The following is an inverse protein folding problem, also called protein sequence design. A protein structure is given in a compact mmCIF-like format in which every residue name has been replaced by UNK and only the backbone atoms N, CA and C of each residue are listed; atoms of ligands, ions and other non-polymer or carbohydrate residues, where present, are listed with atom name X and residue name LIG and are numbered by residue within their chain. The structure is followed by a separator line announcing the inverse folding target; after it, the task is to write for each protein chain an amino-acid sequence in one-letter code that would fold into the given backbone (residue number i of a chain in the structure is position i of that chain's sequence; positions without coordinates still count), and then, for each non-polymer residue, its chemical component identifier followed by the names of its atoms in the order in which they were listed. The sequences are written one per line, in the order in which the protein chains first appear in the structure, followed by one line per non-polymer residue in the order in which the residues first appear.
data_IF_156759822139
#
_entry.id   IF_156759822139
#
_cell.length_a   1.000
_cell.length_b   1.000
_cell.length_c   1.000
_cell.angle_alpha   90.00
_cell.angle_beta   90.00
_cell.angle_gamma   90.00
#
_symmetry.space_group_name_H-M   'P 1'
#
loop_
_entity.id
_entity.type
_entity.pdbx_description
1 polymer ?
#
# COMPACT_ATOMS: atom_id res chain seq x y z
N UNK A 1 -18.46 10.27 10.87
CA UNK A 1 -17.37 9.39 9.96
C UNK A 1 -15.95 9.58 10.52
N UNK A 2 -15.36 8.52 11.30
CA UNK A 2 -14.09 8.45 12.15
C UNK A 2 -13.13 8.84 10.81
N UNK A 3 -11.95 10.36 10.86
CA UNK A 3 -10.86 10.82 9.97
C UNK A 3 -9.95 9.98 10.55
N UNK A 4 -8.96 9.12 9.96
CA UNK A 4 -8.02 8.27 10.39
C UNK A 4 -7.09 9.25 11.24
N UNK A 5 -6.80 8.76 12.36
CA UNK A 5 -6.11 9.35 13.70
C UNK A 5 -5.05 9.97 12.88
N UNK A 6 -4.52 11.10 13.37
CA UNK A 6 -3.42 12.04 12.85
C UNK A 6 -2.25 10.96 13.21
N UNK A 7 -1.81 10.59 14.63
CA UNK A 7 -1.10 9.79 15.16
C UNK A 7 -0.57 8.53 14.14
N UNK A 8 -1.63 8.28 13.30
CA UNK A 8 -1.18 7.35 12.36
C UNK A 8 -0.83 7.92 11.06
N UNK A 9 -0.87 9.27 10.76
CA UNK A 9 -0.54 9.92 9.53
C UNK A 9 0.71 10.71 9.57
N UNK A 10 2.24 10.57 8.67
CA UNK A 10 3.05 10.57 8.71
C UNK A 10 3.60 11.53 7.45
N UNK A 11 3.89 13.18 6.76
CA UNK A 11 3.89 13.49 5.92
C UNK A 11 5.40 13.00 5.37
N UNK A 12 5.80 12.70 4.16
CA UNK A 12 6.96 12.13 3.53
C UNK A 12 7.75 13.10 3.08
N UNK A 13 7.01 14.08 2.90
CA UNK A 13 7.51 15.26 2.13
C UNK A 13 7.17 16.60 2.24
N UNK A 14 7.58 17.44 2.17
CA UNK A 14 6.91 19.57 2.14
C UNK A 14 5.93 19.57 0.95
N UNK A 15 5.65 18.84 -0.33
CA UNK A 15 5.18 19.08 -0.96
C UNK A 15 3.27 18.61 -0.78
N UNK A 16 2.67 20.37 -1.72
CA UNK A 16 1.36 20.35 -1.40
C UNK A 16 0.28 19.35 -2.11
N UNK A 17 -0.68 18.69 -1.73
CA UNK A 17 -1.65 18.49 -2.58
C UNK A 17 -1.81 19.07 -3.84
N UNK A 18 -1.81 18.40 -5.06
CA UNK A 18 -2.30 19.24 -6.38
C UNK A 18 -3.99 18.81 -6.66
N UNK A 19 -5.09 19.24 -6.51
CA UNK A 19 -6.18 19.18 -6.85
C UNK A 19 -6.46 19.10 -8.27
N UNK A 20 -5.68 19.46 -8.84
CA UNK A 20 -5.58 19.27 -10.89
C UNK A 20 -5.08 18.19 -11.28
N UNK A 21 -4.66 17.20 -10.02
CA UNK A 21 -4.34 15.86 -10.00
C UNK A 21 -5.94 14.80 -10.60
N UNK A 22 -5.21 14.05 -11.53
CA UNK A 22 -6.36 13.21 -12.37
C UNK A 22 -6.82 12.12 -10.96
N UNK A 23 -6.43 11.91 -10.39
CA UNK A 23 -6.53 10.68 -8.98
C UNK A 23 -6.20 10.94 -8.01
N UNK A 24 -6.53 10.00 -6.80
CA UNK A 24 -5.26 9.99 -5.34
C UNK A 24 -5.16 8.55 -5.93
N UNK A 25 -3.49 8.62 -5.36
CA UNK A 25 -3.02 7.15 -5.28
C UNK A 25 -2.49 6.83 -4.19
N UNK A 26 -3.38 5.42 -3.86
CA UNK A 26 -2.49 4.29 -2.92
C UNK A 26 -1.57 3.55 -3.20
N UNK A 27 -0.83 3.70 -3.14
CA UNK A 27 0.71 2.65 -3.26
C UNK A 27 0.84 1.69 -2.08
N UNK A 28 -0.22 0.99 -1.99
CA UNK A 28 -0.10 -0.48 -1.53
C UNK A 28 1.06 -1.34 -1.28
N UNK A 29 1.91 -1.02 -0.17
CA UNK A 29 2.85 -1.98 0.61
C UNK A 29 2.86 -2.96 0.86
N UNK A 30 2.95 -3.18 2.35
CA UNK A 30 2.82 -3.52 3.23
C UNK A 30 1.38 -4.17 4.02
N UNK A 31 0.41 -3.23 3.63
CA UNK A 31 -1.15 -3.30 4.11
C UNK A 31 -1.92 -3.81 2.81
N UNK A 32 -1.51 -5.36 2.31
CA UNK A 32 -2.09 -5.81 1.12
C UNK A 32 -3.80 -6.45 1.49
N UNK A 33 -4.62 -5.57 1.72
CA UNK A 33 -5.74 -5.87 2.64
C UNK A 33 -7.15 -4.76 1.96
N UNK A 34 -8.05 -5.32 1.66
CA UNK A 34 -9.02 -3.85 0.83
C UNK A 34 -9.90 -3.51 2.28
N UNK A 35 -9.80 -4.32 3.75
CA UNK A 35 -10.61 -3.96 4.39
C UNK A 35 -10.04 -4.02 6.17
N UNK A 36 -10.28 -3.13 6.93
CA UNK A 36 -9.87 -2.59 7.94
C UNK A 36 -8.10 -2.68 7.58
N UNK A 37 -7.99 -1.49 7.09
CA UNK A 37 -6.93 -0.69 6.66
C UNK A 37 -7.04 1.18 6.58
N UNK A 38 -6.04 1.50 7.39
CA UNK A 38 -6.20 2.65 7.72
C UNK A 38 -5.39 3.59 6.51
N UNK A 39 -4.50 3.02 5.61
CA UNK A 39 -3.80 4.03 4.71
C UNK A 39 -5.17 3.79 3.23
N UNK A 40 -6.00 3.20 3.16
CA UNK A 40 -6.83 2.75 2.23
C UNK A 40 -7.92 3.68 2.83
N UNK A 41 -8.18 3.79 4.09
CA UNK A 41 -9.50 4.70 4.40
C UNK A 41 -8.42 6.12 4.14
N UNK A 42 -7.01 6.53 4.52
CA UNK A 42 -6.80 7.37 4.22
C UNK A 42 -6.69 8.36 2.58
N UNK A 43 -6.99 7.37 1.57
CA UNK A 43 -6.90 7.72 0.62
C UNK A 43 -8.06 8.22 0.03
N UNK A 44 -9.33 7.21 0.58
CA UNK A 44 -10.93 7.29 0.24
C UNK A 44 -11.14 8.83 0.54
N UNK A 45 -10.53 9.38 2.02
CA UNK A 45 -10.90 10.07 2.68
C UNK A 45 -10.56 11.90 1.39
N UNK A 46 -9.53 11.85 1.02
CA UNK A 46 -8.47 12.24 0.02
C UNK A 46 -9.24 12.37 -1.11
N UNK A 47 -9.60 11.20 -1.33
CA UNK A 47 -10.58 11.02 -2.57
C UNK A 47 -11.94 11.98 -2.50
N UNK A 48 -12.79 12.02 -1.62
CA UNK A 48 -14.36 12.60 -0.87
C UNK A 48 -13.27 14.09 -0.91
N UNK A 49 -11.98 14.33 -0.62
CA UNK A 49 -11.96 15.96 -0.43
C UNK A 49 -11.56 16.67 -1.52
N UNK A 50 -11.12 15.87 -2.76
CA UNK A 50 -10.57 16.24 -3.90
C UNK A 50 -11.56 16.38 -5.18
N UNK A 51 -12.67 14.99 -4.51
CA UNK A 51 -13.27 14.91 -5.52
C UNK A 51 -13.04 14.15 -6.84
N UNK A 52 -11.88 13.46 -6.35
CA UNK A 52 -11.10 12.83 -7.80
C UNK A 52 -11.26 11.16 -7.21
N UNK A 53 -10.87 10.66 -8.10
CA UNK A 53 -11.03 8.64 -8.33
C UNK A 53 -9.58 8.33 -7.88
N UNK A 54 -10.05 7.28 -6.72
CA UNK A 54 -8.80 6.48 -5.92
C UNK A 54 -8.01 5.44 -7.74
N UNK A 55 -6.72 5.74 -7.62
CA UNK A 55 -5.88 3.96 -7.86
C UNK A 55 -5.50 3.58 -6.86
N UNK A 56 -5.17 2.27 -6.86
CA UNK A 56 -4.50 1.47 -6.15
C UNK A 56 -3.46 0.80 -6.32
N UNK A 57 -2.39 1.09 -6.53
CA UNK A 57 -0.85 0.69 -6.94
C UNK A 57 -0.68 -0.72 -5.79
N UNK A 58 -0.37 -2.16 -6.52
CA UNK A 58 -0.03 -2.92 -5.67
C UNK A 58 1.25 -3.49 -6.81
N UNK A 59 2.49 -3.32 -6.45
CA UNK A 59 3.50 -3.71 -7.05
C UNK A 59 4.56 -4.93 -6.14
N UNK A 60 4.27 -5.95 -6.92
CA UNK A 60 5.77 -6.62 -7.07
C UNK A 60 7.13 -7.33 -7.55
N UNK A 61 8.08 -6.99 -6.66
CA UNK A 61 9.40 -6.82 -7.50
C UNK A 61 9.76 -7.85 -7.18
N UNK A 62 10.93 -8.28 -8.47
CA UNK A 62 11.32 -9.73 -8.24
C UNK A 62 13.11 -9.45 -7.52
N UNK A 63 13.71 -8.45 -6.91
CA UNK A 63 14.35 -8.61 -6.37
C UNK A 63 15.00 -8.28 -4.95
N UNK A 64 13.88 -8.43 -4.37
CA UNK A 64 13.87 -8.21 -2.62
C UNK A 64 14.49 -9.17 -1.95
N UNK A 65 15.39 -9.11 -0.84
CA UNK A 65 15.46 -11.09 -0.36
C UNK A 65 14.60 -12.13 -0.12
N UNK A 66 15.49 -13.25 -0.24
CA UNK A 66 14.73 -14.19 -0.41
C UNK A 66 12.99 -14.18 -1.28
N UNK A 67 13.41 -13.29 -2.28
CA UNK A 67 12.43 -13.44 -3.14
C UNK A 67 12.29 -14.48 -3.81
N UNK A 68 11.16 -15.86 -3.99
CA UNK A 68 11.52 -17.03 -4.32
C UNK A 68 9.78 -17.66 -3.98
N UNK A 69 9.99 -18.05 -5.05
CA UNK A 69 8.73 -19.39 -5.22
C UNK A 69 7.71 -19.28 -4.31
N UNK A 70 7.73 -19.81 -3.18
CA UNK A 70 6.96 -19.58 -2.17
C UNK A 70 6.56 -18.11 -1.20
N UNK A 71 7.11 -17.44 -1.04
CA UNK A 71 6.66 -15.68 -1.17
C UNK A 71 5.78 -15.42 -2.45
N UNK A 72 6.58 -15.62 -3.26
CA UNK A 72 5.72 -15.19 -4.73
C UNK A 72 4.85 -15.42 -4.87
N UNK A 73 4.02 -16.80 -4.81
CA UNK A 73 3.07 -17.59 -5.19
C UNK A 73 2.05 -17.08 -3.92
N UNK A 74 2.70 -17.02 -2.88
CA UNK A 74 1.26 -16.06 -1.36
C UNK A 74 1.20 -14.75 -1.77
N UNK A 75 1.95 -14.26 -2.60
CA UNK A 75 1.84 -12.41 -2.62
C UNK A 75 1.03 -12.70 -3.42
N UNK A 76 1.09 -13.30 -5.21
CA UNK A 76 0.33 -12.95 -6.03
C UNK A 76 -1.17 -13.55 -5.83
N UNK A 77 -0.97 -14.98 -4.72
CA UNK A 77 -2.58 -15.03 -4.81
C UNK A 77 -3.67 -13.94 -3.60
N UNK A 78 -2.73 -13.27 -2.73
CA UNK A 78 -3.40 -12.07 -2.10
C UNK A 78 -3.77 -11.20 -2.96
N UNK A 79 -2.89 -10.84 -4.43
CA UNK A 79 -3.14 -9.82 -4.89
C UNK A 79 -4.42 -10.19 -6.18
N UNK A 80 -4.67 -11.57 -6.12
CA UNK A 80 -6.15 -12.43 -7.26
C UNK A 80 -6.76 -12.01 -6.11
N UNK A 81 -6.85 -12.44 -4.77
CA UNK A 81 -7.91 -12.29 -3.87
C UNK A 81 -8.41 -10.04 -3.95
N UNK A 82 -7.53 -9.49 -3.93
CA UNK A 82 -7.70 -7.85 -4.24
C UNK A 82 -8.26 -7.80 -5.16
N UNK A 83 -8.26 -8.30 -6.54
CA UNK A 83 -8.61 -8.01 -7.16
C UNK A 83 -9.91 -8.23 -7.60
N UNK A 84 -10.73 -9.95 -7.11
CA UNK A 84 -11.89 -10.03 -6.70
C UNK A 84 -12.72 -9.25 -5.85
N UNK A 85 -11.87 -8.66 -4.36
CA UNK A 85 -12.48 -7.60 -3.92
C UNK A 85 -12.58 -6.65 -4.40
N UNK A 86 -11.87 -6.19 -5.11
CA UNK A 86 -12.01 -4.86 -5.71
C UNK A 86 -12.96 -4.23 -6.72
N UNK A 87 -12.92 -5.34 -7.60
CA UNK A 87 -13.70 -5.86 -8.85
C UNK A 87 -14.65 -5.02 -8.94
N UNK A 88 -15.93 -4.77 -8.20
CA UNK A 88 -17.08 -4.35 -7.82
C UNK A 88 -16.53 -3.13 -7.30
N UNK A 89 -16.09 -2.49 -6.89
CA UNK A 89 -16.05 -1.32 -6.02
C UNK A 89 -15.23 -0.30 -6.66
N UNK A 90 -15.68 1.47 -6.48
CA UNK A 90 -15.39 2.51 -7.64
C UNK A 90 -14.05 3.08 -6.95
N UNK A 91 -13.06 1.86 -7.49
CA UNK A 91 -11.78 1.94 -7.82
C UNK A 91 -10.87 1.09 -8.57
N UNK A 92 -9.97 1.98 -9.38
CA UNK A 92 -9.17 1.24 -10.10
C UNK A 92 -7.66 0.62 -9.55
N UNK A 93 -8.00 -1.16 -9.78
CA UNK A 93 -6.98 -1.53 -9.15
C UNK A 93 -5.68 -1.83 -9.79
N UNK A 94 -4.30 -1.77 -9.70
CA UNK A 94 -3.77 -1.60 -10.54
C UNK A 94 -2.47 -2.45 -10.14
N UNK A 95 -2.48 -3.84 -10.41
CA UNK A 95 -1.46 -4.90 -9.78
C UNK A 95 -0.42 -4.97 -10.71
N UNK A 96 1.00 -4.74 -10.12
CA UNK A 96 2.11 -4.68 -11.20
C UNK A 96 3.18 -5.84 -10.92
N UNK A 97 3.69 -6.64 -11.61
CA UNK A 97 4.71 -7.96 -11.21
C UNK A 97 5.72 -7.44 -12.10
N UNK A 98 6.86 -7.20 -11.63
CA UNK A 98 8.36 -7.14 -12.43
C UNK A 98 8.57 -8.43 -13.35
N UNK A 99 8.76 -8.11 -14.18
CA UNK A 99 9.26 -9.50 -15.29
C UNK A 99 10.57 -9.58 -15.21
N UNK A 100 10.87 -8.02 -15.40
CA UNK A 100 12.65 -8.10 -15.27
C UNK A 100 13.28 -7.29 -14.70
N UNK A 101 14.39 -7.45 -13.53
CA UNK A 101 15.35 -6.86 -12.50
C UNK A 101 15.10 -5.14 -13.21
N UNK A 102 14.16 -4.40 -12.54
CA UNK A 102 14.38 -3.31 -12.31
C UNK A 102 13.38 -2.43 -13.71
N UNK A 103 12.69 -3.38 -13.82
CA UNK A 103 11.42 -2.99 -15.11
C UNK A 103 10.52 -1.74 -14.38
N UNK A 104 10.25 -2.19 -13.39
CA UNK A 104 9.51 -1.17 -12.36
C UNK A 104 9.82 -0.13 -12.05
N UNK A 105 11.15 0.18 -12.40
CA UNK A 105 11.89 1.22 -11.95
C UNK A 105 11.12 2.70 -12.68
N UNK A 106 10.53 3.66 -11.63
CA UNK A 106 10.35 4.98 -12.07
C UNK A 106 8.49 4.93 -12.07
N UNK A 107 7.79 3.63 -11.86
CA UNK A 107 6.45 3.35 -12.08
C UNK A 107 5.62 4.28 -10.49
N UNK A 108 6.01 4.17 -9.67
CA UNK A 108 5.43 4.92 -8.38
C UNK A 108 5.75 6.31 -8.75
N UNK A 109 7.41 7.08 -9.47
CA UNK A 109 7.15 8.52 -10.03
C UNK A 109 6.32 8.89 -11.16
N UNK A 110 6.00 8.52 -12.23
CA UNK A 110 5.15 8.36 -13.04
C UNK A 110 3.76 8.35 -12.68
N UNK A 111 3.30 7.65 -11.81
CA UNK A 111 1.72 7.71 -10.95
C UNK A 111 1.75 9.32 -10.89
N UNK A 112 2.68 9.51 -9.60
CA UNK A 112 2.69 10.52 -8.82
C UNK A 112 2.82 11.62 -9.34
N UNK A 113 3.16 11.94 -10.32
CA UNK A 113 3.40 12.98 -11.38
C UNK A 113 1.85 13.22 -12.02
N UNK A 114 1.07 12.64 -12.15
CA UNK A 114 -0.19 13.24 -11.76
C UNK A 114 -0.92 12.78 -11.38
N UNK A 115 -0.84 11.92 -10.27
CA UNK A 115 -2.06 12.23 -8.59
C UNK A 115 -2.14 13.51 -8.32
N UNK A 116 -2.91 13.41 -7.47
CA UNK A 116 -3.10 14.51 -6.45
C UNK A 116 -2.52 14.40 -5.14
N UNK A 117 -2.55 13.14 -4.70
CA UNK A 117 -1.85 13.00 -3.39
C UNK A 117 -1.03 11.47 -3.51
N UNK A 118 -0.09 10.98 -2.71
CA UNK A 118 0.21 9.54 -2.77
C UNK A 118 0.00 9.35 -1.22
N UNK A 119 -0.83 7.99 -1.22
CA UNK A 119 -1.01 7.30 0.25
C UNK A 119 -0.05 6.17 -0.15
N UNK A 120 0.96 6.03 1.50
CA UNK A 120 1.51 4.40 1.40
C UNK A 120 1.29 4.58 2.94
N UNK A 121 2.12 3.10 2.75
CA UNK A 121 1.95 2.28 4.19
C UNK A 121 3.36 2.58 5.05
N UNK A 122 2.78 2.91 6.40
CA UNK A 122 4.04 3.43 7.28
C UNK A 122 4.15 1.93 8.14
N UNK A 123 5.69 1.00 7.45
CA UNK A 123 5.85 -0.04 7.69
C UNK A 123 7.46 0.03 8.52
N UNK A 124 7.70 -0.23 9.59
CA UNK A 124 9.04 0.00 9.90
C UNK A 124 9.91 -1.03 9.63
N UNK A 125 9.74 -2.02 8.94
CA UNK A 125 10.89 -3.42 8.67
C UNK A 125 10.90 -3.63 7.09
N UNK A 126 12.43 -4.21 6.86
CA UNK A 126 12.46 -4.68 5.78
C UNK A 126 13.24 -3.46 4.85
N UNK A 127 12.98 -3.72 3.66
CA UNK A 127 13.71 -2.52 2.40
C UNK A 127 12.13 -1.30 2.52
N UNK A 128 11.22 -1.48 3.24
CA UNK A 128 10.18 -0.52 2.55
C UNK A 128 10.14 1.05 3.56
N UNK A 129 10.69 1.08 4.30
CA UNK A 129 11.02 2.44 5.09
C UNK A 129 12.18 3.45 3.99
N UNK A 130 13.31 2.78 3.65
CA UNK A 130 14.23 3.02 2.67
C UNK A 130 13.50 3.09 0.99
N UNK A 131 12.23 2.39 0.37
CA UNK A 131 11.63 2.46 -0.77
C UNK A 131 10.48 3.89 -0.89
N UNK A 132 10.18 3.75 0.46
CA UNK A 132 9.20 5.26 0.54
C UNK A 132 9.47 6.44 0.85
N UNK A 133 11.02 6.24 1.67
CA UNK A 133 11.37 7.51 1.73
C UNK A 133 11.95 8.21 0.33
N UNK A 134 13.02 7.05 -0.66
CA UNK A 134 13.14 7.11 -1.58
C UNK A 134 12.33 7.25 -2.51
N UNK A 135 11.16 7.32 -2.25
CA UNK A 135 9.82 7.68 -3.46
C UNK A 135 9.40 9.44 -3.04
N UNK A 136 9.62 9.74 -1.71
CA UNK A 136 8.98 10.91 -1.70
C UNK A 136 10.01 12.09 -1.86
N UNK A 137 11.08 11.92 -2.18
CA UNK A 137 12.22 12.67 -2.59
C UNK A 137 11.60 12.91 -3.97
N UNK A 138 11.25 11.96 -4.54
CA UNK A 138 10.52 11.79 -6.30
C UNK A 138 9.70 12.67 -6.29
N UNK A 139 8.64 12.22 -5.52
CA UNK A 139 7.46 12.62 -5.17
C UNK A 139 7.08 14.39 -5.70
N UNK A 140 6.56 15.29 -6.33
CA UNK A 140 5.93 16.30 -6.52
C UNK A 140 4.86 16.95 -5.93
N UNK A 141 4.05 16.07 -5.92
CA UNK A 141 3.04 15.94 -4.99
C UNK A 141 3.13 15.59 -3.06
N UNK A 142 1.95 15.93 -2.66
CA UNK A 142 1.87 15.46 -1.10
C UNK A 142 1.96 13.74 -1.06
N UNK A 143 2.75 13.49 -0.39
CA UNK A 143 3.25 12.40 0.10
C UNK A 143 3.07 11.83 1.45
N UNK A 144 2.31 10.97 1.61
CA UNK A 144 1.80 10.52 3.10
C UNK A 144 1.62 8.75 3.51
N UNK A 145 2.48 8.92 4.59
CA UNK A 145 2.29 7.30 5.06
C UNK A 145 1.78 6.43 6.04
N UNK A 146 0.92 6.22 6.17
CA UNK A 146 -0.14 5.63 7.04
C UNK A 146 0.01 4.20 7.95
N UNK A 147 0.11 4.64 9.05
CA UNK A 147 0.21 3.39 10.48
C UNK A 147 -1.06 2.63 10.21
N UNK A 148 -0.60 1.74 9.75
CA UNK A 148 -2.40 0.24 9.65
C UNK A 148 -1.73 -0.71 10.33
N UNK A 149 -0.51 -0.90 10.98
CA UNK A 149 0.12 -2.40 11.45
C UNK A 149 -0.25 -3.22 12.59
N UNK A 150 -1.01 -2.06 13.82
CA UNK A 150 -1.67 -2.76 15.09
C UNK A 150 -2.51 -1.66 15.56
N UNK A 151 -3.08 -1.76 16.64
CA UNK A 151 -3.99 -1.45 17.43
C UNK A 151 -3.77 -0.27 18.34
N UNK A 152 -2.02 0.02 18.53
CA UNK A 152 -1.33 1.39 19.41
C UNK A 152 -1.18 2.20 17.56
N UNK A 153 -1.09 3.24 17.56
CA UNK A 153 -0.33 3.41 16.75
C UNK A 153 1.27 3.69 17.24
N UNK A 154 2.41 3.45 15.95
CA UNK A 154 3.77 3.18 16.75
C UNK A 154 4.36 4.56 17.24
N UNK A 155 3.79 5.69 16.71
CA UNK A 155 4.14 7.08 16.67
C UNK A 155 3.93 7.69 17.99
N UNK A 156 2.71 6.84 18.87
CA UNK A 156 2.51 6.97 19.98
C UNK A 156 2.93 6.71 20.84
N UNK A 157 4.01 6.10 20.97
CA UNK A 157 5.31 5.96 21.48
C UNK A 157 6.50 6.65 22.17
N UNK A 158 7.04 7.12 22.87
CA UNK A 158 7.68 8.33 23.30
C UNK A 158 9.09 7.48 22.85
N UNK A 159 9.84 6.77 22.83
CA UNK A 159 10.91 5.78 22.54
C UNK A 159 10.75 4.07 22.42
N UNK A 160 11.70 3.80 21.62
CA UNK A 160 11.68 2.09 22.07
C UNK A 160 11.81 1.37 23.55
N UNK A 161 11.26 0.83 23.85
CA UNK A 161 11.27 0.20 25.08
C UNK A 161 12.12 -1.09 25.23
N UNK A 162 12.81 -0.83 26.21
CA UNK A 162 14.33 -2.09 26.70
C UNK A 162 13.53 -3.16 26.86
N UNK A 163 12.35 -3.32 27.62
CA UNK A 163 11.57 -4.57 28.03
C UNK A 163 10.14 -5.04 27.80
N UNK A 164 9.65 -6.10 27.38
CA UNK A 164 8.49 -6.05 27.40
C UNK A 164 7.62 -5.76 28.31
N UNK A 165 8.24 -5.38 30.15
CA UNK A 165 7.17 -5.24 30.60
C UNK A 165 6.96 -4.38 31.13
N UNK A 166 8.01 -2.85 30.50
CA UNK A 166 8.16 -1.75 30.27
C UNK A 166 6.81 -1.61 29.26
N UNK A 167 7.30 -1.89 27.92
CA UNK A 167 6.42 -1.65 26.74
C UNK A 167 4.67 -2.14 27.07
N UNK A 168 4.66 -3.29 27.92
CA UNK A 168 3.38 -3.42 28.43
C UNK A 168 2.52 -2.80 29.25
N UNK A 169 3.24 -2.23 30.62
CA UNK A 169 2.94 -1.13 31.00
C UNK A 169 1.93 0.23 30.56
N UNK A 170 2.94 0.51 29.63
CA UNK A 170 2.96 2.01 28.80
C UNK A 170 1.47 1.25 27.38
N UNK A 171 1.34 0.72 27.02
CA UNK A 171 0.52 -0.09 26.19
C UNK A 171 -0.60 -0.54 27.16
N UNK A 172 -0.99 -1.16 28.20
CA UNK A 172 -2.18 -1.29 29.03
C UNK A 172 -3.03 0.22 29.40
N UNK A 173 -2.20 1.49 29.89
CA UNK A 173 -2.18 2.59 30.20
C UNK A 173 -2.70 3.15 28.44
N UNK A 174 -1.91 3.29 27.64
CA UNK A 174 -2.30 4.39 26.15
C UNK A 174 -3.71 3.94 25.24
N UNK A 175 -3.29 2.35 25.18
CA UNK A 175 -4.43 1.77 24.56
C UNK A 175 -5.37 1.95 24.11
N UNK A 176 -6.66 1.94 26.22
CA UNK A 176 -7.62 2.14 25.72
C UNK A 176 -8.24 3.25 24.91
N UNK A 177 -7.18 4.47 24.77
CA UNK A 177 -7.98 5.48 23.87
C UNK A 177 -7.60 5.32 22.60
N UNK A 178 -6.90 4.22 22.05
CA UNK A 178 -6.49 3.73 20.72
C UNK A 178 -8.02 2.93 19.48
N UNK A 179 -8.18 1.89 21.46
CA UNK A 179 -9.29 0.96 20.74
C UNK A 179 -10.61 1.38 20.23
N UNK A 180 -11.40 2.29 20.21
CA UNK A 180 -12.16 2.89 19.37
C UNK A 180 -12.01 3.24 18.54
N UNK A 181 -10.57 3.49 17.69
CA UNK A 181 -10.12 3.96 16.82
C UNK A 181 -9.86 2.97 16.16
N UNK A 182 -10.86 2.80 14.83
CA UNK A 182 -10.67 1.57 13.94
C UNK A 182 -10.93 1.78 12.77
N UNK A 183 -9.73 1.22 11.69
CA UNK A 183 -10.42 1.21 10.15
C UNK A 183 -11.45 1.00 10.01
N UNK A 184 -12.36 0.85 8.60
CA UNK A 184 -13.38 0.89 8.32
C UNK A 184 -13.55 -0.45 7.85
N UNK A 185 -14.87 -1.92 8.29
CA UNK A 185 -14.49 -3.02 7.75
C UNK A 185 -14.48 -3.01 6.10
N UNK A 186 -15.67 -2.35 5.79
CA UNK A 186 -15.81 -1.97 4.07
C UNK A 186 -15.57 -0.73 4.23
N UNK A 187 -14.09 -0.25 3.63
CA UNK A 187 -13.61 1.42 3.22
C UNK A 187 -14.72 1.90 2.65
N UNK A 188 -15.41 1.35 1.68
CA UNK A 188 -15.84 1.86 0.22
C UNK A 188 -17.86 1.82 0.40
N UNK A 189 -18.41 1.37 1.39
CA UNK A 189 -19.76 1.26 2.04
C UNK A 189 -19.93 2.66 2.43
N UNK A 190 -20.97 3.77 1.70
CA UNK A 190 -21.36 4.50 1.76
C UNK A 190 -20.71 5.78 0.97
N UNK A 191 -19.67 5.44 0.65
CA UNK A 191 -18.83 6.77 -0.29
C UNK A 191 -19.05 6.81 -1.48
N UNK A 192 -19.27 7.79 -2.02
CA UNK A 192 -19.67 8.10 -3.62
C UNK A 192 -18.73 8.72 -4.37
N UNK A 193 -17.81 7.95 -4.20
CA UNK A 193 -16.41 8.11 -5.23
C UNK A 193 -16.86 8.27 -6.29
N UNK A 194 -16.35 9.18 -7.55
CA UNK A 194 -16.01 9.12 -8.71
C UNK A 194 -16.00 8.11 -9.54
N UNK A 195 -16.55 7.89 -10.77
CA UNK A 195 -15.98 6.29 -11.43
C UNK A 195 -14.73 6.69 -11.97
N UNK A 196 -13.75 5.69 -11.18
CA UNK A 196 -12.80 5.08 -11.76
C UNK A 196 -12.00 5.48 -13.16
N UNK A 197 -10.92 6.11 -13.39
CA UNK A 197 -10.25 6.50 -14.27
C UNK A 197 -9.69 5.24 -15.08
N UNK A 198 -9.19 4.51 -16.27
CA UNK A 198 -8.10 4.09 -16.58
C UNK A 198 -6.87 4.58 -16.10
N UNK A 199 -5.86 4.06 -16.02
CA UNK A 199 -4.60 4.34 -15.51
C UNK A 199 -3.96 4.93 -17.17
N UNK A 200 -3.40 6.22 -17.29
CA UNK A 200 -3.00 6.89 -18.66
C UNK A 200 -2.61 5.62 -19.15
N UNK A 201 -2.37 5.86 -20.66
CA UNK A 201 -2.29 4.39 -21.48
C UNK A 201 -0.84 4.52 -21.99
N UNK A 202 0.17 5.52 -21.68
CA UNK A 202 1.11 5.56 -21.75
C UNK A 202 1.86 5.10 -20.69
N UNK A 203 1.10 4.96 -19.73
CA UNK A 203 1.69 4.25 -18.52
C UNK A 203 1.98 3.07 -18.58
N UNK A 204 0.06 2.37 -19.31
CA UNK A 204 0.03 1.37 -19.21
C UNK A 204 0.78 0.30 -20.41
N UNK A 205 1.20 0.77 -21.44
CA UNK A 205 2.18 0.75 -21.96
C UNK A 205 3.52 0.22 -21.67
N UNK A 206 3.70 1.13 -21.06
CA UNK A 206 5.36 0.93 -20.02
C UNK A 206 5.23 -0.01 -19.16
N UNK A 207 4.42 -0.20 -18.12
CA UNK A 207 3.99 -0.99 -16.97
C UNK A 207 3.08 -1.71 -16.90
N UNK A 208 2.38 -2.86 -17.79
CA UNK A 208 1.49 -3.55 -18.01
C UNK A 208 0.70 -3.74 -17.00
N UNK A 209 -0.96 -3.58 -16.60
CA UNK A 209 -1.04 -4.58 -15.65
C UNK A 209 -1.50 -5.55 -15.19
N UNK A 210 -0.93 -6.24 -14.42
CA UNK A 210 -0.59 -7.69 -14.09
C UNK A 210 -2.44 -8.50 -14.11
N UNK A 211 -1.87 -9.84 -14.79
CA UNK A 211 -3.14 -11.05 -14.11
C UNK A 211 -2.31 -11.57 -12.95
N UNK A 212 -2.67 -11.52 -11.96
CA UNK A 212 -2.12 -12.04 -10.85
C UNK A 212 -2.22 -13.90 -10.49
N UNK A 213 -3.37 -14.42 -11.37
CA UNK A 213 -3.51 -15.62 -11.61
C UNK A 213 -2.91 -16.16 -13.04
N UNK A 214 -2.55 -15.09 -14.14
CA UNK A 214 -1.91 -15.90 -14.57
C UNK A 214 -0.17 -15.98 -14.21
N UNK A 215 0.18 -14.76 -13.90
CA UNK A 215 1.71 -14.90 -13.15
C UNK A 215 2.04 -15.66 -11.94
N UNK A 216 0.91 -16.06 -11.50
CA UNK A 216 1.02 -17.36 -10.43
C UNK A 216 1.03 -18.51 -11.34
N UNK A 217 0.61 -18.90 -12.83
CA UNK A 217 1.09 -20.05 -13.52
C UNK A 217 1.95 -19.93 -14.35
N UNK A 218 2.67 -18.97 -14.51
CA UNK A 218 3.93 -18.60 -15.07
C UNK A 218 5.50 -18.15 -14.20
N UNK A 219 5.02 -18.44 -12.92
CA UNK A 219 5.49 -17.83 -11.95
C UNK A 219 7.33 -18.66 -11.84
N UNK A 220 7.59 -19.45 -12.15
CA UNK A 220 8.59 -20.44 -12.65
C UNK A 220 9.60 -19.33 -13.76
N UNK A 221 8.69 -18.57 -14.43
CA UNK A 221 9.67 -17.35 -15.58
C UNK A 221 10.34 -16.11 -15.33
N UNK A 222 9.74 -16.04 -13.90
CA UNK A 222 10.44 -14.67 -13.00
C UNK A 222 11.78 -14.64 -12.68
N UNK A 223 12.52 -13.67 -12.44
CA UNK A 223 13.75 -14.06 -12.09
C UNK A 223 14.02 -14.15 -10.26
N UNK A 224 13.42 -14.83 -9.97
CA UNK A 224 13.45 -15.17 -8.21
C UNK A 224 14.70 -16.43 -8.18
N UNK A 225 14.36 -16.31 -6.73
CA UNK A 225 15.15 -17.48 -6.06
C UNK A 225 13.98 -19.10 -6.71
N UNK A 226 14.65 -19.79 -7.53
CA UNK A 226 13.43 -21.44 -7.55
C UNK A 226 14.71 -22.58 -7.00
N UNK A 227 15.27 -22.29 -6.35
CA UNK A 227 16.01 -23.20 -5.68
C UNK A 227 15.89 -23.67 -4.54
N UNK A 228 14.75 -22.81 -3.50
CA UNK A 228 14.25 -23.45 -2.86
C UNK A 228 13.05 -24.17 -2.57
N UNK A 229 13.07 -25.63 -2.54
CA UNK A 229 12.03 -26.39 -3.07
C UNK A 229 11.30 -26.74 -1.62
N UNK A 230 10.17 -26.99 -1.93
CA UNK A 230 8.93 -27.88 -0.78
C UNK A 230 9.59 -28.39 -0.06
N UNK A 231 8.87 -28.46 1.26
CA UNK A 231 9.52 -29.08 2.61
C UNK A 231 8.46 -30.14 2.85
N UNK A 232 8.39 -31.48 2.87
CA UNK A 232 7.82 -32.28 3.52
C UNK A 232 6.82 -32.21 4.65
N UNK A 233 5.82 -31.51 5.04
CA UNK A 233 5.02 -31.49 6.06
C UNK A 233 5.36 -32.90 7.07
N UNK A 234 5.59 -33.12 8.14
CA UNK A 234 6.13 -33.72 9.31
C UNK A 234 4.76 -34.04 9.38
#
# INVERSE_FOLDING_TARGET
MSAVPPARVLAMNDAPARPEGEFVLYWMTAFRRTNWNFSLDRAIAWCRELHRPLVVLEALRCDYPWAGDRLHAFILQGMADNERALGARPVTYYPYVEAERGAGKGLVAALSAKACVVVTDDFPCFMLPRMTASAAKQCRVRMEAVDSNGLLPMRSTPSAFPTAYAFRRYSQRALPGHLVERPRADPFAGEPLPRPKAPPADLVARWPRADPGAWLREIGTLPIDHDVGPVATR
#
